data_IF_983220957676
#
_entry.id   IF_983220957676
#
_cell.length_a   1.000
_cell.length_b   1.000
_cell.length_c   1.000
_cell.angle_alpha   90.00
_cell.angle_beta   90.00
_cell.angle_gamma   90.00
#
_symmetry.space_group_name_H-M   'P 1'
#
loop_
_entity.id
_entity.type
_entity.pdbx_description
1 polymer ?
#
# COMPACT_ATOMS: atom_id res chain seq x y z
N UNK A 1 28.13 -12.24 -0.98
CA UNK A 1 27.18 -11.82 -1.27
C UNK A 1 26.60 -10.47 -0.43
N UNK A 2 26.51 -9.29 -1.02
CA UNK A 2 25.80 -7.94 -0.79
C UNK A 2 24.58 -8.37 -1.33
N UNK A 3 23.65 -8.36 -0.83
CA UNK A 3 22.08 -8.51 -1.30
C UNK A 3 21.62 -6.54 -1.13
N UNK A 4 21.29 -6.21 -2.60
CA UNK A 4 20.41 -5.11 -2.95
C UNK A 4 19.50 -4.99 -2.40
N UNK A 5 19.43 -4.24 -1.01
CA UNK A 5 18.00 -3.93 -0.74
C UNK A 5 17.82 -2.83 -1.46
N UNK A 6 16.61 -2.91 -2.36
CA UNK A 6 15.66 -2.03 -3.14
C UNK A 6 14.88 -1.34 -2.37
N UNK A 7 15.84 0.13 -2.34
CA UNK A 7 14.91 0.97 -1.61
C UNK A 7 13.97 1.20 -1.86
N UNK A 8 12.90 0.77 -1.82
CA UNK A 8 10.98 1.42 -2.02
C UNK A 8 11.08 3.05 -1.74
N UNK A 9 10.73 3.68 -2.89
CA UNK A 9 10.63 4.95 -2.58
C UNK A 9 9.29 5.19 -2.34
N UNK A 10 8.87 4.66 -1.38
CA UNK A 10 6.99 4.69 -0.68
C UNK A 10 7.10 5.55 0.60
N UNK A 11 6.27 6.88 0.05
CA UNK A 11 6.12 7.53 1.32
C UNK A 11 6.16 7.02 2.84
N UNK A 12 6.48 8.44 3.67
CA UNK A 12 6.41 7.59 5.21
C UNK A 12 4.65 7.79 5.90
N UNK A 13 3.93 7.12 6.73
CA UNK A 13 2.85 7.00 7.21
C UNK A 13 3.33 8.18 8.43
N UNK A 14 3.09 9.37 8.79
CA UNK A 14 3.63 10.20 9.83
C UNK A 14 2.37 10.21 11.00
N UNK A 15 1.50 9.60 10.86
CA UNK A 15 0.11 9.51 11.96
C UNK A 15 0.02 8.03 11.77
N UNK A 16 -1.02 7.75 12.71
CA UNK A 16 -1.72 6.56 12.79
C UNK A 16 -2.49 6.12 12.04
N UNK A 17 -2.72 5.08 10.96
CA UNK A 17 -3.80 4.16 9.97
C UNK A 17 -4.94 4.03 10.84
N UNK A 18 -6.32 4.35 10.72
CA UNK A 18 -7.49 3.98 11.04
C UNK A 18 -8.39 3.76 10.22
N UNK A 19 -8.91 2.91 10.63
CA UNK A 19 -10.22 2.03 9.81
C UNK A 19 -9.91 0.93 8.62
N UNK A 20 -10.60 0.77 7.85
CA UNK A 20 -10.53 0.76 6.30
C UNK A 20 -9.41 -0.71 6.43
N UNK A 21 -9.88 -2.06 7.18
CA UNK A 21 -9.17 -3.22 7.14
C UNK A 21 -9.33 -3.91 5.96
N UNK A 22 -10.73 -3.61 5.81
CA UNK A 22 -11.23 -4.66 4.34
C UNK A 22 -10.81 -4.15 3.31
N UNK A 23 -10.61 -3.05 3.01
CA UNK A 23 -10.43 -2.40 2.18
C UNK A 23 -8.89 -2.85 1.44
N UNK A 24 -7.88 -2.47 2.88
CA UNK A 24 -6.54 -2.96 2.94
C UNK A 24 -6.23 -4.18 2.45
N UNK A 25 -7.23 -5.56 2.75
CA UNK A 25 -7.22 -7.07 2.46
C UNK A 25 -7.17 -7.09 1.02
N UNK A 26 -8.30 -6.09 0.49
CA UNK A 26 -8.79 -6.05 -0.64
C UNK A 26 -7.60 -5.78 -1.81
N UNK A 27 -7.07 -4.79 -1.28
CA UNK A 27 -6.26 -4.08 -2.00
C UNK A 27 -4.87 -4.70 -2.05
N UNK A 28 -4.41 -5.38 -1.17
CA UNK A 28 -3.42 -6.48 -0.62
C UNK A 28 -3.64 -7.95 -2.00
N UNK A 29 -4.53 -8.36 -1.62
CA UNK A 29 -5.06 -9.12 -2.23
C UNK A 29 -4.87 -8.95 -4.07
N UNK A 30 -5.53 -7.54 -4.74
CA UNK A 30 -5.63 -7.50 -6.07
C UNK A 30 -3.89 -7.12 -6.43
N UNK A 31 -3.52 -6.85 -5.53
CA UNK A 31 -1.78 -6.50 -5.59
C UNK A 31 -1.24 -7.09 -6.06
N UNK A 32 -1.25 -8.43 -5.19
CA UNK A 32 -0.73 -9.85 -5.56
C UNK A 32 -1.11 -10.12 -6.77
N UNK A 33 -1.95 -10.33 -6.81
CA UNK A 33 -2.88 -10.80 -8.38
C UNK A 33 -2.87 -9.80 -9.42
N UNK A 34 -2.25 -8.50 -9.61
CA UNK A 34 -2.61 -7.70 -10.87
C UNK A 34 -1.28 -6.75 -10.92
N UNK A 35 -1.02 -6.56 -12.12
CA UNK A 35 0.44 -5.59 -12.01
C UNK A 35 -0.30 -4.20 -11.98
N UNK A 36 -1.53 -4.06 -12.16
CA UNK A 36 -1.86 -2.38 -11.99
C UNK A 36 -3.45 -2.49 -11.09
N UNK A 37 -3.76 -1.50 -10.34
CA UNK A 37 -4.49 -1.71 -9.34
C UNK A 37 -5.08 0.09 -9.64
N UNK A 38 -6.33 0.44 -9.86
CA UNK A 38 -6.90 1.70 -9.71
C UNK A 38 -7.28 1.79 -8.51
N UNK A 39 -7.38 2.86 -7.66
CA UNK A 39 -8.62 3.48 -6.71
C UNK A 39 -9.05 4.47 -6.73
N UNK A 40 -10.28 4.19 -6.63
CA UNK A 40 -11.40 5.21 -7.23
C UNK A 40 -12.05 5.87 -5.91
N UNK A 41 -12.38 6.88 -6.43
CA UNK A 41 -13.45 7.91 -5.34
C UNK A 41 -13.44 8.79 -4.85
N UNK A 42 -13.91 9.68 -4.16
CA UNK A 42 -14.07 11.21 -3.55
C UNK A 42 -12.70 11.89 -3.63
N UNK A 43 -12.55 12.92 -3.88
CA UNK A 43 -11.96 14.12 -2.78
C UNK A 43 -11.38 13.72 -1.74
N UNK A 44 -10.29 13.61 -0.83
CA UNK A 44 -10.44 13.78 0.41
C UNK A 44 -10.51 12.32 0.77
N UNK A 45 -10.92 11.36 0.28
CA UNK A 45 -11.82 10.33 1.30
C UNK A 45 -9.98 9.10 1.25
N UNK A 46 -9.01 9.75 1.50
CA UNK A 46 -8.06 8.81 1.91
C UNK A 46 -7.22 7.63 0.74
N UNK A 47 -7.58 8.02 -0.57
CA UNK A 47 -6.68 6.58 -1.41
C UNK A 47 -5.84 6.69 -1.72
N UNK A 48 -4.50 7.87 -1.07
CA UNK A 48 -3.33 7.89 -1.24
C UNK A 48 -2.92 7.41 -0.13
N UNK A 49 -3.35 7.45 1.34
CA UNK A 49 -2.66 7.05 2.19
C UNK A 49 -3.13 5.20 2.41
N UNK A 50 -4.92 5.22 1.77
CA UNK A 50 -4.47 3.39 1.73
C UNK A 50 -3.60 3.19 0.78
N UNK A 51 -3.14 3.63 -0.38
CA UNK A 51 -2.29 3.07 -1.43
C UNK A 51 -0.74 2.68 -1.13
N UNK A 52 -0.21 3.70 0.22
CA UNK A 52 1.20 3.99 0.22
C UNK A 52 0.73 2.83 1.33
N UNK A 53 0.36 2.61 2.57
CA UNK A 53 -0.53 1.63 3.55
C UNK A 53 -0.14 0.51 3.20
N UNK A 54 -0.53 -0.10 2.06
CA UNK A 54 -0.54 -1.47 1.06
C UNK A 54 0.75 -1.60 0.64
N UNK A 55 1.01 -0.81 0.01
CA UNK A 55 2.19 -0.59 -0.89
C UNK A 55 3.43 -0.77 0.35
N UNK A 56 3.57 -0.61 1.19
CA UNK A 56 4.18 -0.80 2.76
C UNK A 56 4.13 -2.33 2.79
N UNK A 57 2.93 -2.40 3.28
CA UNK A 57 2.63 -3.94 3.39
C UNK A 57 3.36 -4.98 2.52
N UNK A 58 3.41 -4.53 1.01
CA UNK A 58 3.65 -5.28 -0.05
C UNK A 58 5.26 -5.52 0.05
N UNK A 59 5.67 -4.54 -0.20
CA UNK A 59 7.00 -3.82 0.12
C UNK A 59 8.18 -5.60 1.37
N UNK A 60 6.95 -5.12 2.64
CA UNK A 60 7.44 -5.71 4.13
C UNK A 60 8.12 -7.03 3.96
N UNK A 61 7.59 -7.84 2.74
CA UNK A 61 7.22 -9.16 2.33
C UNK A 61 6.21 -9.98 3.45
N UNK A 62 6.38 -11.39 2.97
CA UNK A 62 5.05 -11.98 4.43
C UNK A 62 5.76 -12.44 5.50
#
# INVERSE_FOLDING_TARGET
>A
MATVTMASNIPEETTSFVGRKAELARLEHTLATHRLTTLTGSGGVGKTRLAVRAARQAAAGP
#
